data_IF_652188880851
#
_entry.id   IF_652188880851
#
_cell.length_a   1.000
_cell.length_b   1.000
_cell.length_c   1.000
_cell.angle_alpha   90.00
_cell.angle_beta   90.00
_cell.angle_gamma   90.00
#
_symmetry.space_group_name_H-M   'P 1'
#
loop_
_entity.id
_entity.type
_entity.pdbx_description
1 polymer ?
#
# COMPACT_ATOMS: atom_id res chain seq x y z
N UNK A 1 9.11 10.17 -13.25
CA UNK A 1 7.55 10.07 -13.18
C UNK A 1 7.44 11.27 -12.56
N UNK A 2 6.37 12.46 -13.19
CA UNK A 2 6.69 13.63 -12.16
C UNK A 2 6.03 14.07 -11.34
N UNK A 3 5.50 14.14 -10.16
CA UNK A 3 5.23 14.33 -8.95
C UNK A 3 3.39 14.29 -9.17
N UNK A 4 2.77 15.06 -10.32
CA UNK A 4 1.39 15.09 -10.53
C UNK A 4 0.66 14.07 -10.52
N UNK A 5 1.75 12.88 -11.82
CA UNK A 5 1.43 11.52 -12.32
C UNK A 5 1.54 10.79 -11.08
N UNK A 6 2.61 11.26 -9.70
CA UNK A 6 2.79 9.87 -9.28
C UNK A 6 2.17 10.34 -7.87
N UNK A 7 1.65 11.62 -7.65
CA UNK A 7 0.68 11.61 -6.62
C UNK A 7 -0.73 11.32 -6.58
N UNK A 8 -1.29 11.14 -8.18
CA UNK A 8 -2.36 10.61 -8.98
C UNK A 8 -2.42 9.25 -8.82
N UNK A 9 -1.35 8.75 -9.36
CA UNK A 9 -1.53 7.47 -8.79
C UNK A 9 -1.54 6.39 -7.36
N UNK A 10 -0.89 7.34 -6.66
CA UNK A 10 -0.88 7.04 -5.19
C UNK A 10 -2.31 6.81 -4.46
N UNK A 11 -2.58 8.13 -4.79
CA UNK A 11 -4.02 8.49 -4.50
C UNK A 11 -5.18 7.90 -4.73
N UNK A 12 -5.01 7.22 -6.36
CA UNK A 12 -5.71 6.62 -7.13
C UNK A 12 -5.95 5.34 -6.10
N UNK A 13 -5.03 4.36 -5.85
CA UNK A 13 -4.66 3.04 -5.08
C UNK A 13 -5.18 3.21 -3.67
N UNK A 14 -5.26 4.42 -3.02
CA UNK A 14 -6.23 4.28 -1.68
C UNK A 14 -7.47 4.24 -1.99
N UNK A 15 -8.20 5.16 -2.37
CA UNK A 15 -9.46 5.01 -2.82
C UNK A 15 -10.11 4.11 -3.71
N UNK A 16 -9.14 3.47 -4.44
CA UNK A 16 -9.74 2.49 -4.73
C UNK A 16 -10.05 0.87 -4.33
N UNK A 17 -8.98 1.12 -3.23
CA UNK A 17 -8.83 0.12 -2.27
C UNK A 17 -9.96 0.77 -1.09
N UNK A 18 -10.15 1.20 -0.66
CA UNK A 18 -11.74 2.14 0.10
C UNK A 18 -13.12 0.79 0.16
N UNK A 19 -13.43 0.46 -1.55
CA UNK A 19 -14.32 -0.32 -1.40
C UNK A 19 -14.20 -1.32 -0.84
N UNK A 20 -12.85 -2.49 -0.73
CA UNK A 20 -12.53 -3.47 0.30
C UNK A 20 -12.84 -3.48 1.80
N UNK A 21 -12.66 -2.15 2.31
CA UNK A 21 -12.73 -1.77 3.86
C UNK A 21 -14.06 -1.37 3.66
N UNK A 22 -14.87 -0.60 3.12
CA UNK A 22 -15.58 -0.53 2.53
C UNK A 22 -17.06 -2.12 3.12
N UNK A 23 -17.06 -3.15 2.07
CA UNK A 23 -17.61 -4.44 2.27
C UNK A 23 -17.16 -4.84 3.31
N UNK A 24 -16.19 -4.94 3.89
CA UNK A 24 -16.11 -5.36 5.60
C UNK A 24 -16.68 -4.54 6.60
N UNK A 25 -16.38 -3.32 6.41
CA UNK A 25 -17.53 -2.44 7.34
C UNK A 25 -18.78 -2.96 7.22
N UNK A 26 -19.70 -3.13 6.18
CA UNK A 26 -21.05 -2.81 5.75
C UNK A 26 -21.57 -4.37 6.26
N UNK A 27 -20.39 -5.25 6.23
CA UNK A 27 -20.98 -6.85 6.09
C UNK A 27 -22.64 -7.19 7.11
N UNK A 28 -22.60 -5.97 8.25
CA UNK A 28 -23.18 -6.75 9.37
C UNK A 28 -23.36 -5.50 10.25
N UNK A 29 -24.49 -4.67 10.65
CA UNK A 29 -24.46 -3.61 11.75
C UNK A 29 -23.38 -4.19 12.97
N UNK A 30 -23.11 -5.35 13.24
CA UNK A 30 -22.69 -5.10 13.96
C UNK A 30 -21.05 -5.15 13.65
N UNK A 31 -20.62 -5.02 12.28
CA UNK A 31 -19.07 -5.22 12.29
C UNK A 31 -18.66 -3.59 11.45
N UNK A 32 -20.21 -2.72 11.10
CA UNK A 32 -20.06 -1.33 11.43
C UNK A 32 -19.41 -1.17 12.76
N UNK A 33 -19.99 -1.24 13.60
CA UNK A 33 -19.80 -0.49 15.22
C UNK A 33 -18.16 -1.40 15.58
N UNK A 34 -18.13 -2.69 15.33
CA UNK A 34 -16.70 -3.04 15.53
C UNK A 34 -15.69 -2.11 14.72
N UNK A 35 -16.07 -1.47 13.33
CA UNK A 35 -15.09 -0.88 12.45
C UNK A 35 -14.77 0.27 13.20
N UNK A 36 -15.96 0.50 13.52
CA UNK A 36 -15.37 2.44 14.30
C UNK A 36 -14.97 2.79 15.28
N UNK A 37 -15.09 1.59 16.52
CA UNK A 37 -14.49 1.03 17.70
C UNK A 37 -13.09 1.03 17.33
N UNK A 38 -12.80 0.04 16.16
CA UNK A 38 -10.83 -0.23 16.04
C UNK A 38 -10.71 1.05 15.57
N UNK A 39 -10.93 1.45 14.56
CA UNK A 39 -10.66 2.88 13.79
C UNK A 39 -10.20 4.05 14.91
N UNK A 40 -11.40 4.57 15.40
CA UNK A 40 -11.60 5.29 16.86
C UNK A 40 -10.66 4.76 18.04
N UNK A 41 -10.43 3.55 18.07
CA UNK A 41 -9.16 3.01 18.94
C UNK A 41 -7.90 3.68 18.15
N UNK A 42 -7.59 2.73 16.78
CA UNK A 42 -6.24 3.42 15.96
C UNK A 42 -6.16 4.98 16.22
N UNK A 43 -7.18 5.99 16.06
CA UNK A 43 -7.30 7.81 15.99
C UNK A 43 -6.80 8.06 17.01
N UNK A 44 -7.54 7.86 17.93
CA UNK A 44 -7.33 7.97 19.46
C UNK A 44 -5.44 7.91 19.94
N UNK A 45 -5.19 6.50 19.83
CA UNK A 45 -3.58 6.17 20.10
C UNK A 45 -2.35 7.09 19.22
N UNK A 46 -2.87 6.96 17.79
CA UNK A 46 -2.00 7.55 17.16
C UNK A 46 -1.97 9.21 17.39
N UNK A 47 -3.32 9.89 18.18
CA UNK A 47 -3.42 11.38 18.44
C UNK A 47 -2.28 11.63 19.88
N UNK A 48 -2.94 10.84 21.13
CA UNK A 48 -3.44 10.61 22.21
C UNK A 48 -2.42 9.95 23.21
N UNK A 49 -1.82 8.91 22.58
CA UNK A 49 -0.71 8.34 23.23
C UNK A 49 0.45 9.01 23.96
N UNK A 50 0.43 8.80 25.40
CA UNK A 50 1.90 9.72 25.88
C UNK A 50 3.18 9.46 25.02
N UNK A 51 3.41 8.51 24.42
CA UNK A 51 4.89 8.19 23.88
C UNK A 51 4.83 8.31 22.68
N UNK A 52 5.85 8.88 21.57
CA UNK A 52 5.93 8.73 20.43
C UNK A 52 6.30 7.24 19.63
N UNK A 53 6.27 6.45 20.87
CA UNK A 53 6.87 4.70 20.43
C UNK A 53 5.02 4.15 20.09
N UNK A 54 4.31 4.36 21.03
CA UNK A 54 2.61 3.86 20.73
C UNK A 54 2.40 4.53 19.73
N UNK A 55 2.23 5.73 19.57
CA UNK A 55 1.85 6.69 18.85
C UNK A 55 1.79 5.97 17.09
N UNK A 56 3.21 5.33 17.03
CA UNK A 56 3.44 4.75 16.11
C UNK A 56 3.48 3.10 15.52
N UNK A 57 2.84 2.30 16.51
CA UNK A 57 2.17 1.08 16.98
C UNK A 57 1.15 1.23 16.80
N UNK A 58 0.14 2.46 16.69
CA UNK A 58 -1.51 2.90 16.70
C UNK A 58 -1.94 1.81 16.40
N UNK A 59 -1.80 1.23 15.02
CA UNK A 59 -2.35 0.56 14.01
C UNK A 59 -2.52 -1.00 15.13
N UNK A 60 -1.79 -1.35 15.24
CA UNK A 60 -1.25 -2.74 16.10
C UNK A 60 -2.20 -2.75 17.65
N UNK A 61 -1.57 -1.80 18.19
CA UNK A 61 -2.65 -1.74 19.86
C UNK A 61 -4.22 -1.11 19.35
N UNK A 62 -4.40 -0.39 18.43
CA UNK A 62 -6.07 -0.53 18.21
C UNK A 62 -6.59 -1.65 17.63
N UNK A 63 -6.19 -2.47 16.56
CA UNK A 63 -6.43 -3.83 16.07
C UNK A 63 -6.59 -4.30 17.47
N UNK A 64 -5.54 -4.57 18.38
CA UNK A 64 -5.70 -5.70 19.62
C UNK A 64 -6.85 -5.27 20.54
N UNK A 65 -7.05 -3.57 20.89
CA UNK A 65 -8.27 -2.93 21.59
C UNK A 65 -9.58 -3.61 20.73
N UNK A 66 -9.44 -3.70 19.73
CA UNK A 66 -10.68 -3.38 18.55
C UNK A 66 -11.01 -5.55 18.58
N UNK A 67 -10.28 -6.16 18.74
CA UNK A 67 -10.17 -7.84 18.84
C UNK A 67 -10.87 -7.63 20.38
N UNK A 68 -10.25 -7.28 20.96
CA UNK A 68 -10.78 -7.08 22.49
C UNK A 68 -11.93 -7.16 22.50
N UNK A 69 -12.59 -5.98 22.18
CA UNK A 69 -14.35 -5.43 22.24
C UNK A 69 -14.98 -6.42 21.41
N UNK A 70 -14.37 -7.20 20.34
CA UNK A 70 -15.13 -8.06 19.70
C UNK A 70 -15.37 -9.45 19.91
N UNK A 71 -14.20 -9.91 20.96
CA UNK A 71 -13.83 -11.27 21.93
C UNK A 71 -14.94 -10.68 23.36
N UNK A 72 -15.26 -10.05 23.80
CA UNK A 72 -16.20 -9.68 24.62
C UNK A 72 -18.06 -9.47 24.63
N UNK A 73 -17.90 -8.53 23.34
CA UNK A 73 -19.52 -9.04 22.63
C UNK A 73 -19.55 -10.47 22.08
N UNK A 74 -18.69 -11.17 21.82
CA UNK A 74 -19.37 -12.20 21.24
C UNK A 74 -19.56 -13.18 22.53
N UNK A 75 -18.55 -13.14 23.60
CA UNK A 75 -19.03 -13.69 24.84
C UNK A 75 -20.12 -13.49 25.64
N UNK A 76 -20.89 -12.34 24.93
CA UNK A 76 -21.72 -11.61 25.38
C UNK A 76 -23.06 -12.16 24.58
N UNK A 77 -23.13 -12.80 23.69
CA UNK A 77 -24.12 -13.24 22.76
C UNK A 77 -24.53 -11.35 22.38
N UNK A 78 -23.74 -10.82 22.13
CA UNK A 78 -24.13 -9.33 21.81
C UNK A 78 -23.84 -9.46 19.86
N UNK A 79 -22.85 -10.04 19.81
CA UNK A 79 -22.31 -10.76 18.17
C UNK A 79 -21.85 -11.56 18.08
N UNK A 80 -21.14 -11.91 16.92
CA UNK A 80 -20.61 -13.47 16.23
C UNK A 80 -19.63 -13.90 17.21
N UNK A 81 -19.61 -15.00 17.91
CA UNK A 81 -18.51 -15.11 19.03
C UNK A 81 -17.25 -15.77 17.70
N UNK A 82 -16.26 -14.83 18.19
CA UNK A 82 -14.80 -15.49 17.40
C UNK A 82 -14.70 -16.74 17.78
N UNK A 83 -14.12 -18.09 16.26
CA UNK A 83 -13.80 -19.24 16.20
C UNK A 83 -12.23 -19.13 16.17
N UNK A 84 -12.19 -20.01 17.58
CA UNK A 84 -10.72 -20.40 18.31
C UNK A 84 -10.76 -21.23 17.85
N UNK A 85 -11.40 -22.42 17.11
CA UNK A 85 -11.24 -23.92 16.60
C UNK A 85 -10.07 -23.80 15.83
N UNK A 86 -9.18 -23.01 14.93
CA UNK A 86 -8.28 -23.09 14.38
C UNK A 86 -6.79 -22.41 14.87
N UNK A 87 -7.21 -22.07 16.05
CA UNK A 87 -5.89 -21.86 16.74
C UNK A 87 -5.55 -22.66 17.49
N UNK A 88 -6.76 -23.49 17.99
CA UNK A 88 -6.22 -25.04 18.72
C UNK A 88 -5.77 -25.55 18.01
N UNK A 89 -6.15 -26.61 17.11
CA UNK A 89 -5.98 -27.27 15.75
C UNK A 89 -4.48 -27.35 15.28
N UNK A 90 -4.25 -25.91 15.57
CA UNK A 90 -2.75 -25.42 14.58
C UNK A 90 -1.57 -26.26 15.38
N UNK A 91 -1.10 -26.82 14.68
CA UNK A 91 0.11 -26.98 15.44
C UNK A 91 1.11 -25.91 15.53
N UNK A 92 2.02 -26.28 16.51
CA UNK A 92 3.23 -25.06 16.61
C UNK A 92 3.73 -24.02 15.73
N UNK A 93 4.57 -25.38 14.90
CA UNK A 93 5.42 -25.27 13.71
C UNK A 93 4.78 -25.58 12.49
N UNK A 94 4.75 -24.87 11.42
CA UNK A 94 4.63 -25.50 10.20
C UNK A 94 5.13 -24.79 9.05
N UNK A 95 5.61 -25.50 7.99
CA UNK A 95 6.46 -24.70 6.73
C UNK A 95 4.77 -24.09 5.55
N UNK A 96 5.44 -23.50 5.09
CA UNK A 96 4.86 -22.69 4.19
C UNK A 96 4.37 -24.15 3.05
N UNK A 97 3.03 -24.26 2.52
CA UNK A 97 3.26 -25.17 1.66
C UNK A 97 2.92 -24.23 0.67
N UNK A 98 3.92 -24.99 -0.57
CA UNK A 98 3.65 -25.05 -1.95
C UNK A 98 3.20 -26.05 -2.69
N UNK A 99 2.10 -25.83 -2.47
CA UNK A 99 0.61 -26.78 -3.59
C UNK A 99 0.37 -25.91 -4.90
N UNK A 100 0.59 -25.50 -5.38
CA UNK A 100 0.22 -25.10 -6.71
C UNK A 100 1.47 -25.17 -8.07
N UNK A 101 0.93 -25.61 -9.31
CA UNK A 101 1.88 -25.51 -10.27
C UNK A 101 2.42 -24.23 -10.75
N UNK A 102 3.57 -23.86 -11.14
CA UNK A 102 3.93 -22.22 -11.54
C UNK A 102 3.25 -22.66 -13.31
N UNK A 103 2.01 -21.97 -13.63
CA UNK A 103 1.87 -21.70 -15.44
C UNK A 103 1.84 -20.22 -15.87
N UNK A 104 2.70 -19.90 -16.60
CA UNK A 104 2.90 -18.61 -17.43
C UNK A 104 1.62 -18.61 -18.02
N UNK A 105 1.08 -17.90 -17.70
CA UNK A 105 -0.51 -17.51 -18.31
C UNK A 105 0.20 -16.13 -19.47
N UNK A 106 0.01 -15.67 -20.91
CA UNK A 106 0.29 -14.59 -21.17
C UNK A 106 -1.01 -13.52 -20.49
N UNK A 107 -2.11 -13.86 -20.77
CA UNK A 107 -3.02 -13.41 -20.54
C UNK A 107 -3.22 -12.24 -19.11
N UNK A 108 -2.51 -13.00 -17.97
CA UNK A 108 -3.03 -13.05 -16.52
C UNK A 108 -1.74 -12.06 -16.38
N UNK A 109 -0.58 -12.50 -17.16
CA UNK A 109 0.46 -11.45 -17.08
C UNK A 109 0.16 -10.32 -17.44
N UNK A 110 -0.47 -10.17 -18.36
CA UNK A 110 -1.11 -8.80 -19.25
C UNK A 110 -1.43 -8.04 -18.18
N UNK A 111 -2.54 -8.56 -17.61
CA UNK A 111 -3.50 -7.68 -16.94
C UNK A 111 -2.94 -7.19 -15.54
N UNK A 112 -1.81 -8.11 -15.43
CA UNK A 112 -1.05 -7.84 -13.46
C UNK A 112 0.07 -6.56 -14.28
N UNK A 113 0.69 -6.88 -15.17
CA UNK A 113 1.47 -5.82 -15.91
C UNK A 113 1.67 -4.23 -15.27
N UNK A 114 0.61 -3.47 -15.61
CA UNK A 114 -0.14 -2.35 -15.12
C UNK A 114 -0.03 -1.62 -13.87
N UNK A 115 0.58 -2.64 -13.05
CA UNK A 115 0.36 -2.65 -11.36
C UNK A 115 1.85 -2.45 -11.20
N UNK A 116 2.97 -2.81 -11.77
CA UNK A 116 4.29 -2.52 -11.93
C UNK A 116 4.69 -1.58 -12.11
N UNK A 117 4.15 -0.43 -12.63
CA UNK A 117 4.30 1.19 -13.49
C UNK A 117 3.76 1.41 -11.61
N UNK A 118 2.22 1.30 -11.07
CA UNK A 118 2.29 2.08 -9.84
C UNK A 118 3.46 1.63 -8.71
N UNK A 119 4.36 0.35 -8.61
CA UNK A 119 5.42 -0.06 -7.91
C UNK A 119 6.32 0.62 -7.72
N UNK A 120 6.55 0.96 -9.44
CA UNK A 120 7.36 2.16 -9.79
C UNK A 120 7.63 3.46 -9.43
N UNK A 121 6.29 3.68 -9.05
CA UNK A 121 6.02 5.04 -8.62
C UNK A 121 6.28 5.23 -7.38
N UNK A 122 5.47 3.94 -6.66
CA UNK A 122 5.36 4.25 -5.27
C UNK A 122 7.35 4.08 -4.64
N UNK A 123 7.18 3.26 -5.17
CA UNK A 123 9.14 2.88 -4.19
C UNK A 123 9.71 4.69 -4.91
N UNK A 124 9.25 4.80 -5.78
CA UNK A 124 10.07 6.47 -6.05
C UNK A 124 9.89 7.54 -5.19
N UNK A 125 8.84 7.18 -4.81
CA UNK A 125 8.27 8.13 -3.92
C UNK A 125 8.52 7.97 -2.30
N UNK A 126 8.80 6.67 -2.06
CA UNK A 126 9.44 6.27 -0.91
C UNK A 126 10.75 6.54 -0.84
N UNK A 127 11.49 6.19 -2.15
CA UNK A 127 12.78 6.92 -1.85
C UNK A 127 12.98 8.31 -1.59
N UNK A 128 12.31 8.85 -2.82
CA UNK A 128 12.40 10.40 -2.34
C UNK A 128 12.38 11.08 -0.47
N UNK A 129 10.91 10.21 -0.04
CA UNK A 129 10.59 10.50 1.71
C UNK A 129 11.84 9.99 2.32
N UNK A 130 12.64 9.40 2.35
CA UNK A 130 13.65 8.47 2.77
C UNK A 130 14.58 9.84 2.36
N UNK A 131 14.78 10.47 0.90
CA UNK A 131 16.03 11.22 0.76
C UNK A 131 15.51 12.59 1.76
N UNK A 132 14.48 13.07 1.90
CA UNK A 132 14.13 13.94 2.23
C UNK A 132 14.54 13.85 4.11
N UNK A 133 14.55 12.97 4.47
CA UNK A 133 14.82 13.08 5.92
C UNK A 133 16.07 12.41 6.22
N UNK A 134 17.14 11.99 5.53
CA UNK A 134 18.37 12.02 5.42
C UNK A 134 19.26 13.27 5.26
N UNK A 135 19.58 13.87 6.18
CA UNK A 135 20.28 15.02 6.31
C UNK A 135 22.05 14.97 6.07
N UNK A 136 22.11 14.18 5.89
CA UNK A 136 23.94 12.96 6.12
C UNK A 136 23.87 11.96 4.64
N UNK A 137 24.87 11.83 3.57
CA UNK A 137 25.14 10.89 3.15
C UNK A 137 25.14 10.95 1.78
N UNK A 138 25.45 10.30 0.99
CA UNK A 138 25.76 10.48 -0.73
C UNK A 138 23.58 10.48 -0.87
N UNK A 139 23.16 10.95 -2.26
CA UNK A 139 22.23 11.06 -2.78
C UNK A 139 21.67 9.38 -2.82
N UNK A 140 20.13 8.70 -2.27
CA UNK A 140 19.52 8.01 -2.17
C UNK A 140 19.01 7.59 -3.59
N UNK A 141 18.97 8.63 -4.18
CA UNK A 141 18.25 8.29 -5.34
C UNK A 141 19.33 7.99 -6.47
N UNK A 142 20.75 7.75 -6.74
CA UNK A 142 21.92 7.34 -6.89
C UNK A 142 21.42 5.68 -6.80
N UNK A 143 20.68 5.18 -5.91
CA UNK A 143 20.67 3.61 -5.72
C UNK A 143 19.11 3.39 -6.09
N UNK A 144 18.57 4.33 -6.55
CA UNK A 144 16.84 3.72 -6.91
C UNK A 144 17.09 2.55 -8.01
N UNK A 145 17.91 2.01 -8.76
CA UNK A 145 18.06 1.15 -9.54
C UNK A 145 18.47 -0.50 -9.31
N UNK A 146 18.91 -0.03 -7.79
CA UNK A 146 18.97 -1.40 -7.42
C UNK A 146 18.34 -1.30 -6.12
N UNK A 147 17.20 -0.52 -5.38
CA UNK A 147 16.11 -0.28 -5.20
C UNK A 147 15.12 -1.42 -5.94
N UNK A 148 15.04 -0.64 -6.83
CA UNK A 148 14.24 -1.36 -7.57
C UNK A 148 14.26 -3.37 -8.40
N UNK A 149 15.35 -3.14 -8.04
CA UNK A 149 16.04 -4.84 -8.43
C UNK A 149 15.81 -5.51 -7.13
N UNK A 150 16.01 -5.12 -5.98
CA UNK A 150 15.63 -5.91 -4.90
C UNK A 150 14.25 -6.02 -4.41
N UNK A 151 13.78 -5.02 -5.17
CA UNK A 151 12.04 -5.27 -4.21
C UNK A 151 11.70 -6.14 -5.79
N UNK A 152 12.06 -6.07 -7.19
CA UNK A 152 11.38 -7.16 -8.22
C UNK A 152 12.05 -8.80 -7.70
N UNK A 153 13.37 -8.47 -7.73
CA UNK A 153 13.88 -9.68 -6.67
C UNK A 153 13.06 -10.32 -5.42
N UNK A 154 12.85 -9.25 -4.67
CA UNK A 154 11.69 -9.79 -3.92
C UNK A 154 10.65 -10.42 -3.99
N UNK A 155 9.85 -9.40 -4.90
CA UNK A 155 8.38 -10.45 -5.88
C UNK A 155 8.63 -12.03 -6.10
N UNK A 156 9.98 -12.29 -7.09
CA UNK A 156 10.07 -13.17 -7.69
C UNK A 156 10.14 -14.33 -6.77
N UNK A 157 10.90 -13.86 -5.56
CA UNK A 157 11.00 -15.32 -4.71
C UNK A 157 9.56 -15.51 -3.73
N UNK A 158 8.51 -14.58 -3.53
CA UNK A 158 7.71 -14.31 -2.86
C UNK A 158 6.50 -15.23 -3.59
N UNK A 159 6.77 -15.08 -4.90
CA UNK A 159 5.81 -15.52 -6.12
C UNK A 159 6.00 -17.08 -6.11
N UNK A 160 7.61 -17.52 -6.19
CA UNK A 160 8.05 -18.62 -6.54
C UNK A 160 6.77 -19.29 -4.81
N UNK A 161 6.78 -18.78 -3.57
CA UNK A 161 6.43 -18.74 -2.53
C UNK A 161 4.88 -18.58 -2.06
N UNK A 162 4.27 -18.41 -3.22
CA UNK A 162 3.09 -18.33 -3.55
C UNK A 162 2.37 -16.88 -3.01
N UNK A 163 2.87 -15.86 -2.81
CA UNK A 163 2.68 -14.53 -2.24
C UNK A 163 2.55 -13.37 -3.19
N UNK A 164 1.36 -12.73 -2.80
CA UNK A 164 1.04 -12.33 -3.85
C UNK A 164 2.36 -10.75 -4.17
N UNK A 165 2.20 -10.11 -5.30
CA UNK A 165 3.60 -8.78 -4.76
C UNK A 165 3.10 -7.94 -3.70
N UNK A 166 4.17 -7.82 -3.57
CA UNK A 166 4.38 -6.72 -2.34
C UNK A 166 5.41 -5.42 -2.31
N UNK A 167 5.06 -4.26 -2.24
CA UNK A 167 6.16 -3.17 -2.11
C UNK A 167 6.90 -2.80 -0.89
N UNK A 168 7.67 -1.50 -0.67
CA UNK A 168 8.23 -0.82 0.19
C UNK A 168 7.23 -0.41 1.22
N UNK A 169 7.15 -0.44 2.80
CA UNK A 169 5.81 0.29 3.71
C UNK A 169 6.34 2.15 3.98
N UNK A 170 5.59 2.81 3.99
CA UNK A 170 5.28 3.77 4.11
C UNK A 170 5.34 3.87 5.59
N UNK A 171 4.70 3.13 6.35
CA UNK A 171 4.89 3.40 7.92
C UNK A 171 6.60 3.22 8.77
N UNK A 172 7.04 2.43 7.84
CA UNK A 172 8.47 2.31 8.02
C UNK A 172 9.05 3.07 8.10
N UNK A 173 8.82 3.90 6.80
CA UNK A 173 9.82 5.35 6.91
C UNK A 173 9.42 6.31 7.59
N UNK A 174 7.98 6.00 7.94
CA UNK A 174 7.41 7.22 9.30
C UNK A 174 8.39 6.77 10.75
N UNK A 175 8.81 5.46 11.15
CA UNK A 175 9.32 5.05 12.53
C UNK A 175 11.11 5.34 11.88
N UNK A 176 11.61 5.60 10.98
CA UNK A 176 12.52 6.07 10.49
C UNK A 176 13.41 7.69 10.84
N UNK A 177 11.93 8.26 9.93
CA UNK A 177 12.13 10.24 10.54
C UNK A 177 12.05 9.95 11.70
N UNK A 178 12.01 9.66 12.79
CA UNK A 178 12.00 9.65 14.30
C UNK A 178 12.82 9.12 15.32
N UNK A 179 13.00 7.57 14.72
CA UNK A 179 14.25 7.20 15.39
C UNK A 179 15.77 7.54 15.04
N UNK A 180 15.58 8.23 14.01
CA UNK A 180 17.01 8.35 13.28
C UNK A 180 17.86 7.00 13.08
N UNK A 181 17.49 5.99 13.12
CA UNK A 181 18.35 4.85 13.13
C UNK A 181 17.97 4.74 11.37
N UNK A 182 19.12 4.41 10.56
CA UNK A 182 18.95 3.96 9.12
C UNK A 182 19.86 2.58 9.35
N UNK A 183 20.24 2.15 10.01
CA UNK A 183 21.03 0.74 9.81
C UNK A 183 20.24 -0.16 9.31
N UNK A 184 20.69 -0.97 7.96
CA UNK A 184 20.27 -1.95 7.32
C UNK A 184 19.97 -3.21 8.29
N UNK A 185 21.16 -3.52 9.62
CA UNK A 185 20.87 -4.46 10.28
C UNK A 185 19.46 -4.57 10.92
N UNK A 186 18.55 -3.30 11.19
CA UNK A 186 17.31 -3.53 12.44
C UNK A 186 16.71 -3.89 11.37
N UNK A 187 16.62 -3.36 10.07
CA UNK A 187 15.24 -4.05 9.17
C UNK A 187 16.16 -5.93 8.06
N UNK A 188 17.78 -6.34 9.13
CA UNK A 188 17.80 -7.47 8.86
C UNK A 188 16.89 -8.70 9.91
N UNK A 189 17.04 -7.68 11.04
CA UNK A 189 16.86 -8.53 12.00
C UNK A 189 15.07 -8.15 12.21
N UNK A 190 14.42 -7.75 11.30
CA UNK A 190 13.25 -7.21 11.42
C UNK A 190 12.76 -8.42 10.35
N UNK A 191 13.22 -9.07 9.50
CA UNK A 191 13.05 -9.71 8.61
C UNK A 191 13.04 -11.25 9.04
N UNK A 192 14.26 -11.61 9.93
CA UNK A 192 14.56 -12.71 10.75
C UNK A 192 13.58 -12.84 11.26
N UNK A 193 12.73 -12.02 12.45
CA UNK A 193 11.83 -12.15 13.01
C UNK A 193 10.76 -12.41 12.26
N UNK A 194 10.52 -11.44 11.22
CA UNK A 194 9.22 -11.93 10.28
C UNK A 194 8.93 -12.94 9.78
N UNK A 195 9.84 -14.20 9.44
CA UNK A 195 10.08 -15.21 9.12
C UNK A 195 9.85 -16.49 9.89
N UNK A 196 10.69 -16.13 11.28
CA UNK A 196 10.37 -17.04 12.22
C UNK A 196 8.71 -17.01 13.25
N UNK A 197 8.60 -15.96 12.67
CA UNK A 197 6.81 -15.67 13.09
C UNK A 197 5.71 -16.48 11.71
N UNK A 198 6.51 -16.73 10.78
CA UNK A 198 5.95 -16.89 9.60
C UNK A 198 5.53 -18.61 9.78
N UNK A 199 6.87 -19.24 10.30
CA UNK A 199 6.85 -20.86 10.40
C UNK A 199 5.56 -20.74 11.65
N UNK A 200 5.48 -19.69 12.36
CA UNK A 200 4.50 -20.50 13.54
C UNK A 200 3.00 -20.43 13.58
N UNK A 201 2.95 -21.19 13.07
CA UNK A 201 1.45 -21.54 12.41
C UNK A 201 0.52 -20.83 13.57
N UNK A 202 0.55 -21.10 14.76
CA UNK A 202 -0.77 -20.44 16.02
C UNK A 202 -0.42 -19.31 15.55
N UNK A 203 0.40 -18.13 15.56
CA UNK A 203 0.25 -16.75 14.93
C UNK A 203 -0.21 -16.06 13.67
N UNK A 204 -0.22 -17.25 12.64
CA UNK A 204 -1.19 -17.11 11.43
C UNK A 204 -2.24 -17.62 11.84
N UNK A 205 -2.63 -18.17 12.29
CA UNK A 205 -4.40 -19.14 13.07
C UNK A 205 -5.17 -17.73 13.73
N UNK A 206 -4.09 -17.09 15.01
CA UNK A 206 -4.90 -15.82 15.10
C UNK A 206 -4.94 -14.60 14.35
N UNK A 207 -4.12 -14.42 13.22
CA UNK A 207 -4.44 -13.20 12.35
C UNK A 207 -5.17 -13.58 11.63
N UNK A 208 -5.60 -15.10 11.87
CA UNK A 208 -6.96 -14.89 10.63
C UNK A 208 -8.16 -15.13 11.38
N UNK A 209 -7.46 -15.01 12.61
CA UNK A 209 -9.34 -15.47 13.48
C UNK A 209 -9.79 -14.01 13.60
N UNK A 210 -9.06 -12.59 12.86
CA UNK A 210 -9.42 -11.10 13.79
C UNK A 210 -11.06 -11.16 12.89
N UNK A 211 -11.32 -10.88 13.07
CA UNK A 211 -13.20 -10.72 12.46
C UNK A 211 -13.01 -9.60 11.14
N UNK A 212 -13.68 -9.49 10.44
CA UNK A 212 -14.33 -8.79 9.37
C UNK A 212 -14.66 -7.36 9.46
N UNK A 213 -15.41 -7.15 10.59
CA UNK A 213 -15.75 -5.47 11.57
C UNK A 213 -14.54 -4.86 12.10
N UNK A 214 -13.20 -5.74 12.50
CA UNK A 214 -12.25 -5.45 13.19
C UNK A 214 -11.34 -5.47 11.65
N UNK A 215 -11.03 -6.48 11.06
CA UNK A 215 -10.19 -5.91 9.45
C UNK A 215 -10.51 -4.56 8.97
N UNK A 216 -11.64 -4.17 8.85
CA UNK A 216 -12.58 -2.90 8.35
C UNK A 216 -11.86 -1.76 8.81
N UNK A 217 -11.96 -1.67 10.51
CA UNK A 217 -11.60 -0.57 10.99
C UNK A 217 -9.76 -0.25 10.41
N UNK A 218 -9.34 -1.40 10.98
CA UNK A 218 -7.95 -1.33 10.55
C UNK A 218 -7.46 -0.99 8.92
N UNK A 219 -8.34 -1.32 7.64
CA UNK A 219 -8.20 -1.03 6.51
C UNK A 219 -8.71 0.25 5.80
N UNK A 220 -9.50 0.44 6.85
CA UNK A 220 -10.01 2.22 6.77
C UNK A 220 -9.08 3.02 6.63
N UNK A 221 -8.01 2.91 8.18
CA UNK A 221 -6.98 4.22 8.31
C UNK A 221 -5.60 3.74 7.75
N UNK A 222 -5.46 2.47 6.95
CA UNK A 222 -4.77 2.27 6.51
C UNK A 222 -4.44 2.83 5.31
N UNK A 223 -5.54 2.96 4.18
CA UNK A 223 -6.20 3.32 2.78
C UNK A 223 -6.01 4.84 3.51
N UNK A 224 -6.76 5.24 4.27
CA UNK A 224 -6.51 6.95 4.13
C UNK A 224 -4.96 7.15 4.46
N UNK A 225 -3.92 6.72 4.72
CA UNK A 225 -2.84 7.15 5.05
C UNK A 225 -2.22 6.87 3.41
N UNK A 226 -2.60 6.09 3.17
CA UNK A 226 -2.14 6.05 1.68
C UNK A 226 -2.45 7.22 0.67
N UNK A 227 -4.01 7.65 0.46
CA UNK A 227 -4.66 8.05 0.10
C UNK A 227 -3.78 9.70 0.50
N UNK A 228 -3.24 10.01 1.57
CA UNK A 228 -2.68 11.76 2.18
C UNK A 228 -1.61 11.46 2.02
N UNK A 229 -1.01 10.44 1.57
CA UNK A 229 0.48 10.09 1.33
C UNK A 229 0.65 10.55 -0.40
N UNK A 230 -0.13 10.38 -1.09
CA UNK A 230 -0.02 10.54 -2.65
C UNK A 230 -0.81 12.15 -2.49
N UNK A 231 -1.08 12.96 -1.72
CA UNK A 231 -1.50 14.03 -1.39
C UNK A 231 -0.75 14.75 -1.17
N UNK A 232 0.51 14.73 -0.26
CA UNK A 232 1.48 15.12 0.36
C UNK A 232 2.84 15.11 -0.86
N UNK A 233 2.61 14.21 -2.01
CA UNK A 233 3.34 14.59 -3.22
C UNK A 233 2.97 15.46 -3.82
N UNK A 234 1.77 16.21 -3.72
CA UNK A 234 1.31 17.39 -4.53
C UNK A 234 1.97 18.31 -3.74
N UNK A 235 1.70 18.49 -2.34
CA UNK A 235 1.84 20.09 -1.46
C UNK A 235 3.40 20.08 -1.10
N UNK A 236 4.37 19.02 -0.76
CA UNK A 236 6.16 19.23 -1.07
C UNK A 236 6.41 19.55 -2.16
N UNK A 237 5.73 19.16 -3.28
CA UNK A 237 6.40 19.47 -4.83
C UNK A 237 5.78 20.74 -5.31
N UNK A 238 4.84 21.37 -4.63
CA UNK A 238 4.25 22.59 -4.77
C UNK A 238 3.48 22.63 -6.57
N UNK A 239 2.85 21.78 -6.43
CA UNK A 239 1.91 21.56 -7.51
C UNK A 239 1.17 22.46 -8.23
N UNK A 240 1.15 23.35 -8.97
CA UNK A 240 -0.27 24.41 -9.12
C UNK A 240 -1.36 23.31 -9.92
N UNK A 241 -2.42 23.82 -8.81
CA UNK A 241 -3.73 23.57 -9.38
C UNK A 241 -4.79 24.34 -9.90
N UNK A 242 -3.98 25.62 -10.29
CA UNK A 242 -4.42 26.95 -11.20
C UNK A 242 -4.58 26.10 -12.42
N UNK A 243 -3.39 25.72 -12.65
CA UNK A 243 -2.93 25.49 -13.82
C UNK A 243 -4.13 24.14 -14.17
N UNK A 244 -5.22 24.22 -15.37
CA UNK A 244 -5.96 23.57 -15.62
C UNK A 244 -5.38 21.92 -16.03
N UNK A 245 -4.29 22.13 -16.83
CA UNK A 245 -3.81 20.71 -16.91
C UNK A 245 -3.08 19.98 -16.06
N UNK A 246 -2.73 20.77 -14.99
CA UNK A 246 -2.75 19.63 -13.30
C UNK A 246 -3.70 19.13 -13.04
N UNK A 247 -5.03 19.87 -13.07
CA UNK A 247 -6.09 19.45 -12.73
C UNK A 247 -6.83 18.24 -13.37
N UNK A 248 -6.53 18.48 -14.88
CA UNK A 248 -7.08 17.43 -14.65
C UNK A 248 -6.08 15.73 -15.15
N UNK A 249 -4.85 15.95 -14.98
CA UNK A 249 -3.91 14.80 -14.99
C UNK A 249 -4.17 14.43 -13.49
N UNK A 250 -4.69 14.66 -12.24
CA UNK A 250 -4.48 14.88 -11.39
C UNK A 250 -5.47 14.17 -10.99
N UNK A 251 -6.98 14.87 -11.26
CA UNK A 251 -8.47 14.55 -10.66
C UNK A 251 -8.93 13.59 -11.64
N UNK A 252 -8.99 13.56 -12.80
CA UNK A 252 -9.94 12.24 -14.09
C UNK A 252 -9.21 11.05 -12.90
N UNK A 253 -7.89 10.57 -13.17
CA UNK A 253 -7.29 9.52 -12.74
C UNK A 253 -8.17 8.92 -11.01
N UNK A 254 -7.70 9.69 -10.34
CA UNK A 254 -8.20 10.16 -8.91
C UNK A 254 -9.70 9.58 -8.86
N UNK A 255 -10.62 10.00 -10.10
CA UNK A 255 -12.17 9.93 -9.94
C UNK A 255 -12.68 9.02 -10.77
N UNK A 256 -11.40 8.56 -11.35
CA UNK A 256 -11.93 7.12 -12.00
C UNK A 256 -11.77 5.76 -11.66
N UNK A 257 -10.32 6.15 -11.03
CA UNK A 257 -10.06 4.64 -9.47
C UNK A 257 -11.41 4.77 -8.71
N UNK A 258 -11.63 5.55 -8.08
CA UNK A 258 -12.66 5.79 -7.32
C UNK A 258 -14.17 5.28 -7.71
N UNK A 259 -14.51 5.50 -9.10
CA UNK A 259 -15.41 5.03 -9.63
C UNK A 259 -15.88 3.32 -9.93
N UNK A 260 -14.72 2.94 -10.23
CA UNK A 260 -14.35 1.87 -11.70
C UNK A 260 -14.19 1.05 -10.54
N UNK A 261 -15.15 -0.33 -10.72
CA UNK A 261 -15.34 -1.15 -9.44
C UNK A 261 -15.10 -2.13 -10.25
N UNK A 262 -15.48 -2.49 -11.80
CA UNK A 262 -15.36 -3.43 -12.70
C UNK A 262 -13.90 -3.50 -13.76
N UNK A 263 -13.55 -4.21 -14.13
CA UNK A 263 -12.11 -4.08 -14.52
C UNK A 263 -12.79 -3.59 -16.05
N UNK A 264 -12.20 -2.61 -17.04
CA UNK A 264 -12.22 -2.40 -18.33
C UNK A 264 -12.08 -3.96 -19.37
N UNK A 265 -12.55 -4.32 -19.82
CA UNK A 265 -12.50 -5.32 -20.56
C UNK A 265 -12.39 -5.14 -21.41
N UNK A 266 -10.74 -5.40 -22.71
CA UNK A 266 -10.03 -4.39 -23.89
C UNK A 266 -9.71 -6.16 -24.22
N UNK A 267 -11.10 -6.43 -25.12
CA UNK A 267 -10.90 -8.21 -25.70
C UNK A 267 -9.90 -9.04 -24.28
N UNK A 268 -8.55 -9.25 -24.53
CA UNK A 268 -8.29 -10.53 -23.77
C UNK A 268 -7.79 -9.58 -22.51
N UNK A 269 -7.56 -8.73 -22.50
CA UNK A 269 -6.75 -7.74 -21.48
C UNK A 269 -7.95 -7.29 -20.51
N UNK A 270 -8.09 -7.88 -19.45
CA UNK A 270 -8.32 -6.63 -17.97
C UNK A 270 -7.40 -5.83 -17.16
N UNK A 271 -8.65 -4.42 -17.23
CA UNK A 271 -7.96 -3.11 -16.41
C UNK A 271 -8.27 -2.93 -15.34
N UNK A 272 -8.26 -2.76 -14.47
CA UNK A 272 -9.12 -2.57 -12.59
C UNK A 272 -8.86 -1.27 -12.80
N UNK A 273 -9.47 -0.62 -12.13
CA UNK A 273 -9.47 1.00 -11.70
C UNK A 273 -8.15 1.68 -11.61
N UNK A 274 -7.36 0.66 -10.61
CA UNK A 274 -5.77 1.27 -10.12
C UNK A 274 -5.45 1.30 -11.66
N UNK A 275 -5.29 -0.04 -12.18
CA UNK A 275 -4.55 0.39 -13.89
C UNK A 275 -5.44 1.45 -14.77
N UNK A 276 -6.20 1.51 -14.93
CA UNK A 276 -6.85 2.25 -15.83
C UNK A 276 -6.40 4.13 -15.30
N UNK A 277 -6.56 4.47 -14.12
CA UNK A 277 -5.98 5.69 -13.54
C UNK A 277 -4.52 5.71 -13.76
N UNK A 278 -3.95 5.05 -13.61
CA UNK A 278 -2.30 4.83 -13.85
C UNK A 278 -1.90 5.16 -15.42
N UNK A 279 -2.54 4.67 -16.30
CA UNK A 279 -2.13 4.83 -17.62
C UNK A 279 -3.29 6.33 -18.22
N UNK A 280 -4.21 6.50 -17.24
CA UNK A 280 -5.03 7.62 -17.98
C UNK A 280 -3.86 9.00 -17.44
N UNK A 281 -3.55 8.55 -16.12
CA UNK A 281 -2.49 9.94 -15.46
C UNK A 281 -1.27 10.07 -16.47
N UNK A 282 -0.46 8.99 -16.81
CA UNK A 282 0.49 9.07 -17.98
C UNK A 282 -0.02 9.77 -19.07
N UNK A 283 -0.85 8.90 -19.82
CA UNK A 283 -1.63 9.48 -21.27
C UNK A 283 -2.01 11.11 -21.24
N UNK A 284 -2.58 11.42 -20.12
CA UNK A 284 -2.88 13.06 -19.67
C UNK A 284 -2.12 13.98 -20.11
N UNK A 285 -0.88 13.50 -18.76
CA UNK A 285 0.82 13.81 -19.05
C UNK A 285 1.02 14.02 -19.80
N UNK A 286 1.07 13.10 -20.72
CA UNK A 286 1.80 13.17 -22.16
C UNK A 286 1.25 14.21 -23.36
N UNK A 287 -0.36 13.72 -23.29
CA UNK A 287 -1.27 14.84 -24.19
C UNK A 287 -1.06 16.64 -24.30
N UNK A 288 -1.27 16.67 -22.52
CA UNK A 288 -1.79 17.98 -21.98
C UNK A 288 -0.06 18.67 -21.62
N UNK A 289 0.84 18.19 -21.77
CA UNK A 289 2.52 18.92 -22.10
C UNK A 289 2.45 20.08 -22.76
N UNK A 290 1.83 19.88 -23.59
CA UNK A 290 1.55 21.32 -24.48
C UNK A 290 2.98 20.52 -25.63
N UNK A 291 2.93 22.38 -26.42
CA UNK A 291 3.87 22.04 -27.34
C UNK A 291 5.60 22.07 -27.10
N UNK A 292 5.55 23.53 -26.24
CA UNK A 292 6.71 24.08 -25.38
C UNK A 292 7.53 22.62 -24.80
N UNK A 293 6.90 21.95 -24.06
CA UNK A 293 7.79 20.59 -23.05
C UNK A 293 8.05 19.66 -24.13
N UNK A 294 7.39 19.53 -25.48
CA UNK A 294 7.71 18.60 -26.45
C UNK A 294 9.05 18.69 -27.42
N UNK A 295 9.17 19.91 -27.35
CA UNK A 295 10.49 20.25 -27.98
C UNK A 295 11.68 20.37 -27.13
N UNK A 296 11.38 20.43 -25.57
CA UNK A 296 12.54 20.28 -24.88
C UNK A 296 12.42 18.70 -24.13
N UNK A 297 11.38 17.72 -24.50
CA UNK A 297 11.86 16.59 -24.57
C UNK A 297 12.23 15.68 -25.34
N UNK A 298 11.64 16.11 -26.76
CA UNK A 298 12.77 15.59 -27.86
C UNK A 298 14.63 16.12 -27.90
N UNK A 299 14.62 17.50 -27.45
CA UNK A 299 15.92 17.64 -27.14
C UNK A 299 17.13 16.80 -26.23
N UNK A 300 16.22 16.35 -25.28
CA UNK A 300 16.68 15.50 -24.15
C UNK A 300 16.84 14.40 -24.28
N UNK A 301 15.64 13.74 -24.47
CA UNK A 301 16.34 12.47 -25.74
C UNK A 301 17.09 12.52 -26.11
N UNK A 302 17.37 13.50 -27.16
CA UNK A 302 18.52 13.45 -28.44
C UNK A 302 19.84 13.52 -27.76
N UNK A 303 19.82 14.37 -26.49
CA UNK A 303 21.35 14.45 -25.69
C UNK A 303 21.23 13.08 -25.08
N UNK A 304 20.54 12.18 -24.45
CA UNK A 304 20.48 11.16 -24.12
C UNK A 304 21.31 9.93 -24.75
N UNK A 305 20.70 9.71 -26.09
CA UNK A 305 21.56 9.39 -27.12
C UNK A 305 22.50 9.44 -27.55
N UNK A 306 23.36 10.85 -27.47
CA UNK A 306 24.77 11.39 -27.72
C UNK A 306 25.66 11.60 -26.73
N UNK A 307 25.46 10.62 -25.68
CA UNK A 307 26.41 10.30 -24.65
C UNK A 307 26.29 8.76 -23.90
#
# INVERSE_FOLDING_TARGET
MPPIVTGSIITSIGLHLCFISYGQITTSPFDTYMSVATAGSIMLISVYAPTNAMRRISLLLGTIIGYGIHAICGSKNIGPSINYSGIVSSPWFRAPEINYQIEFDSQSIGMVLPILVVFLAENLGHMKAIQSIITTGPPMLKYIGRAYLGDALGCLIASVGGTIPFTTYAENIGVLSVTQVFSPLVILFAAIFAVLLGFFAKFSAIVKSIPSGVLGGVTLVLYSLIVITGIRIWVVNKIDFNDTRNVFIGGVPVILATVMQTPLVLGNFQLDGIGVATFLSIILYQLLRGFDEWKQCFSDIRRSFRN
#
